data_IF_993794868180
#
_entry.id   IF_993794868180
#
_cell.length_a   1.000
_cell.length_b   1.000
_cell.length_c   1.000
_cell.angle_alpha   90.00
_cell.angle_beta   90.00
_cell.angle_gamma   90.00
#
_symmetry.space_group_name_H-M   'P 1'
#
loop_
_entity.id
_entity.type
_entity.pdbx_description
1 polymer ?
#
# COMPACT_ATOMS: atom_id res chain seq x y z
N UNK A 1 35.55 -5.19 -31.40
CA UNK A 1 34.35 -5.34 -30.97
C UNK A 1 33.34 -4.62 -30.76
N UNK A 2 32.47 -3.97 -31.81
CA UNK A 2 31.02 -3.17 -31.87
C UNK A 2 30.02 -3.55 -30.58
N UNK A 3 29.75 -2.96 -29.65
CA UNK A 3 28.47 -3.67 -29.50
C UNK A 3 27.34 -2.64 -29.46
N UNK A 4 26.28 -3.25 -30.18
CA UNK A 4 24.77 -2.55 -30.41
C UNK A 4 24.28 -2.45 -29.26
N UNK A 5 24.10 -1.02 -29.05
CA UNK A 5 22.86 -0.99 -27.84
C UNK A 5 21.74 -1.09 -28.90
N UNK A 6 20.50 -1.63 -28.33
CA UNK A 6 19.24 -1.96 -29.02
C UNK A 6 18.70 -0.83 -27.92
N UNK A 7 18.43 -0.14 -28.03
CA UNK A 7 17.31 1.05 -27.24
C UNK A 7 15.70 0.19 -27.32
N UNK A 8 15.19 -0.43 -26.29
CA UNK A 8 14.11 -0.36 -25.70
C UNK A 8 13.34 0.88 -25.67
N UNK A 9 12.74 1.64 -26.88
CA UNK A 9 11.71 2.68 -26.41
C UNK A 9 10.20 1.86 -25.58
N UNK A 10 10.15 1.77 -24.37
CA UNK A 10 9.04 1.46 -23.86
C UNK A 10 7.76 2.45 -24.19
N UNK A 11 6.99 1.55 -25.17
CA UNK A 11 6.04 2.71 -25.51
C UNK A 11 4.88 2.76 -24.67
N UNK A 12 4.81 3.66 -23.69
CA UNK A 12 4.08 3.63 -22.03
C UNK A 12 2.41 3.92 -22.69
N UNK A 13 1.62 3.14 -23.46
CA UNK A 13 0.41 3.33 -23.78
C UNK A 13 -0.45 3.60 -23.05
N UNK A 14 -0.35 5.49 -22.44
CA UNK A 14 -1.26 6.02 -21.51
C UNK A 14 -2.44 5.67 -22.36
N UNK A 15 -3.46 4.89 -21.69
CA UNK A 15 -4.96 5.16 -21.89
C UNK A 15 -5.63 6.65 -21.70
N UNK A 16 -6.11 6.85 -22.54
CA UNK A 16 -7.36 7.73 -22.07
C UNK A 16 -7.93 7.42 -20.82
N UNK A 17 -7.51 8.05 -20.04
CA UNK A 17 -8.76 7.76 -18.14
C UNK A 17 -9.93 8.97 -19.03
N UNK A 18 -11.02 8.07 -19.81
CA UNK A 18 -12.20 8.66 -19.27
C UNK A 18 -12.30 9.51 -18.15
N UNK A 19 -12.40 10.64 -17.95
CA UNK A 19 -12.82 11.26 -16.64
C UNK A 19 -14.44 11.56 -16.13
N UNK A 20 -14.55 10.04 -15.86
CA UNK A 20 -16.55 10.05 -15.49
C UNK A 20 -16.19 11.26 -14.95
N UNK A 21 -17.34 12.43 -15.25
CA UNK A 21 -17.60 13.77 -14.61
C UNK A 21 -17.47 13.25 -12.77
N UNK A 22 -16.60 14.10 -12.49
CA UNK A 22 -16.06 14.39 -11.36
C UNK A 22 -17.13 15.00 -10.71
N UNK A 23 -18.01 13.97 -9.51
CA UNK A 23 -18.96 14.62 -8.90
C UNK A 23 -18.20 15.25 -8.14
N UNK A 24 -18.49 16.81 -8.10
CA UNK A 24 -17.81 17.56 -7.37
C UNK A 24 -18.72 17.10 -6.09
N UNK A 25 -18.27 17.07 -4.99
CA UNK A 25 -18.72 16.58 -3.69
C UNK A 25 -18.36 17.95 -2.96
N UNK A 26 -19.45 18.82 -3.78
CA UNK A 26 -20.29 20.04 -3.09
C UNK A 26 -19.85 20.10 -1.66
N UNK A 27 -18.99 21.08 -1.56
CA UNK A 27 -18.44 20.83 0.10
C UNK A 27 -19.51 21.56 0.72
N UNK A 28 -20.26 20.88 1.67
CA UNK A 28 -21.75 20.83 2.35
C UNK A 28 -21.32 22.81 3.17
N UNK A 29 -22.77 23.10 2.44
CA UNK A 29 -22.88 24.49 2.58
C UNK A 29 -22.61 24.54 4.09
N UNK A 30 -21.79 25.15 4.82
CA UNK A 30 -21.39 25.93 6.22
C UNK A 30 -22.99 26.88 6.82
N UNK A 31 -23.84 26.66 6.23
CA UNK A 31 -25.30 27.17 6.30
C UNK A 31 -25.96 25.82 6.98
N UNK A 32 -25.77 25.03 7.56
CA UNK A 32 -26.67 23.90 8.00
C UNK A 32 -26.25 23.41 9.34
N UNK A 33 -25.76 24.23 10.00
CA UNK A 33 -25.29 23.89 11.34
C UNK A 33 -26.09 24.91 12.05
N UNK A 34 -27.27 25.62 11.64
CA UNK A 34 -27.97 26.42 12.38
C UNK A 34 -29.62 26.41 13.02
N UNK A 35 -29.71 25.45 13.61
CA UNK A 35 -30.81 25.84 13.91
C UNK A 35 -30.98 24.31 14.73
N UNK A 36 -30.15 23.60 16.03
CA UNK A 36 -30.96 23.35 17.33
C UNK A 36 -30.58 24.07 18.59
N UNK A 37 -31.64 24.74 19.22
CA UNK A 37 -31.54 25.65 20.03
C UNK A 37 -31.11 25.14 21.48
N UNK A 38 -29.95 24.54 21.79
CA UNK A 38 -29.20 24.80 23.23
C UNK A 38 -28.17 23.90 23.72
N UNK A 39 -27.68 22.94 22.80
CA UNK A 39 -26.48 22.56 23.09
C UNK A 39 -25.41 23.46 22.69
N UNK A 40 -24.62 23.30 23.90
CA UNK A 40 -23.44 24.00 24.16
C UNK A 40 -22.12 23.19 23.30
N UNK A 41 -21.68 24.24 22.65
CA UNK A 41 -20.68 24.00 21.67
C UNK A 41 -19.04 22.75 22.48
N UNK A 42 -19.14 21.96 21.76
CA UNK A 42 -18.08 20.71 22.31
C UNK A 42 -16.90 20.60 21.47
N UNK A 43 -15.57 20.86 22.43
CA UNK A 43 -14.29 21.11 21.83
C UNK A 43 -13.86 19.83 21.56
N UNK A 44 -12.51 19.69 20.75
CA UNK A 44 -11.71 18.49 21.10
C UNK A 44 -10.40 18.84 20.77
N UNK A 45 -9.21 18.46 21.74
CA UNK A 45 -7.99 18.58 21.14
C UNK A 45 -7.20 17.25 21.24
N UNK A 46 -6.80 17.45 20.15
CA UNK A 46 -5.78 15.70 19.78
C UNK A 46 -4.61 16.16 19.58
N UNK A 47 -3.92 15.17 20.85
CA UNK A 47 -2.58 15.06 21.17
C UNK A 47 -1.97 13.85 20.97
N UNK A 48 -0.94 13.75 19.83
CA UNK A 48 -0.78 12.56 18.59
C UNK A 48 0.79 12.81 18.30
N UNK A 49 1.50 11.95 17.93
CA UNK A 49 3.17 11.26 17.51
C UNK A 49 2.85 11.88 16.12
N UNK A 50 1.69 11.69 15.52
CA UNK A 50 1.52 12.17 14.42
C UNK A 50 0.53 13.71 13.83
N UNK A 51 1.19 15.01 14.42
CA UNK A 51 0.24 16.10 13.90
C UNK A 51 -0.33 16.32 13.13
N UNK A 52 0.03 15.63 11.27
CA UNK A 52 -0.80 16.22 10.04
C UNK A 52 -1.98 14.76 9.98
N UNK A 53 -1.86 14.34 11.42
CA UNK A 53 -3.29 12.99 11.39
C UNK A 53 -4.51 13.88 10.83
N UNK A 54 -5.48 13.18 9.65
CA UNK A 54 -6.83 13.09 9.81
C UNK A 54 -7.61 12.93 10.68
N UNK A 55 -8.44 14.34 11.43
CA UNK A 55 -9.18 14.00 12.17
C UNK A 55 -11.00 13.71 11.71
N UNK A 56 -11.41 12.54 11.83
CA UNK A 56 -12.99 12.85 11.52
C UNK A 56 -13.91 12.15 12.59
N UNK A 57 -14.87 12.90 12.95
CA UNK A 57 -15.62 12.76 14.03
C UNK A 57 -17.14 11.98 13.18
N UNK A 58 -17.06 10.53 13.28
CA UNK A 58 -17.57 9.62 13.07
C UNK A 58 -17.38 9.44 11.44
N UNK A 59 -18.01 10.04 10.67
CA UNK A 59 -17.20 9.84 9.63
C UNK A 59 -17.23 11.42 8.70
N UNK A 60 -17.31 12.24 9.42
CA UNK A 60 -17.21 13.93 9.11
C UNK A 60 -15.71 14.22 9.16
N UNK A 61 -14.96 14.99 8.39
CA UNK A 61 -13.35 15.27 8.25
C UNK A 61 -13.74 16.73 8.90
N UNK A 62 -12.92 17.13 10.40
CA UNK A 62 -13.42 17.95 11.19
C UNK A 62 -12.05 19.27 10.88
N UNK A 63 -10.59 18.34 10.51
CA UNK A 63 -9.23 19.15 10.84
C UNK A 63 -8.47 18.38 10.80
N UNK A 64 -7.19 18.39 11.19
CA UNK A 64 -5.99 17.76 11.36
C UNK A 64 -5.60 17.94 12.97
N UNK A 65 -4.81 17.15 13.72
CA UNK A 65 -4.81 17.02 14.59
C UNK A 65 -3.68 17.92 15.83
N UNK A 66 -3.09 18.63 14.61
CA UNK A 66 -2.33 20.09 14.54
C UNK A 66 -3.35 21.46 14.92
N UNK A 67 -4.13 21.29 14.75
CA UNK A 67 -5.10 22.38 14.42
C UNK A 67 -5.54 22.93 16.05
N UNK A 68 -5.32 22.20 16.71
CA UNK A 68 -5.52 22.68 18.51
C UNK A 68 -7.11 22.06 18.71
N UNK A 69 -8.34 22.81 19.19
CA UNK A 69 -8.93 22.42 19.89
C UNK A 69 -9.63 22.50 18.29
N UNK A 70 -10.62 21.77 18.33
CA UNK A 70 -11.60 21.44 16.97
C UNK A 70 -13.16 21.34 17.16
N UNK A 71 -14.20 22.01 17.07
CA UNK A 71 -15.61 21.55 16.96
C UNK A 71 -15.89 20.65 16.51
N UNK A 72 -16.43 20.11 17.88
CA UNK A 72 -17.51 18.33 17.59
C UNK A 72 -18.59 19.08 17.40
N UNK A 73 -19.12 18.32 16.01
CA UNK A 73 -20.58 18.16 16.37
C UNK A 73 -21.50 17.63 17.50
N UNK A 74 -22.92 17.87 17.11
CA UNK A 74 -23.75 17.30 17.85
C UNK A 74 -23.55 15.92 17.39
N UNK A 75 -24.01 15.15 18.93
CA UNK A 75 -24.55 13.70 18.47
C UNK A 75 -23.12 12.70 17.90
N UNK A 76 -21.82 13.39 18.21
CA UNK A 76 -21.18 12.63 17.51
C UNK A 76 -20.61 11.43 18.85
N UNK A 77 -20.33 10.43 18.18
CA UNK A 77 -20.12 9.08 19.18
C UNK A 77 -18.81 8.64 19.16
N UNK A 78 -17.83 8.97 18.14
CA UNK A 78 -16.47 8.33 18.03
C UNK A 78 -15.80 9.36 17.29
N UNK A 79 -14.15 9.78 18.06
CA UNK A 79 -13.06 10.16 16.79
C UNK A 79 -12.30 9.17 16.50
N UNK A 80 -11.95 9.48 15.09
CA UNK A 80 -10.78 8.90 14.24
C UNK A 80 -9.60 9.44 13.73
N UNK A 81 -8.68 8.95 13.79
CA UNK A 81 -7.59 9.38 13.90
C UNK A 81 -6.88 8.90 12.45
N UNK A 82 -6.69 9.40 11.38
CA UNK A 82 -6.07 8.85 10.32
C UNK A 82 -4.80 9.27 9.65
N UNK A 83 -3.78 8.43 10.09
CA UNK A 83 -2.18 8.90 9.60
C UNK A 83 -2.23 9.51 8.52
N UNK A 84 -1.66 10.09 7.71
CA UNK A 84 -1.10 11.00 6.27
C UNK A 84 0.36 11.01 5.91
N UNK A 85 0.66 9.80 5.38
CA UNK A 85 1.74 9.44 5.04
C UNK A 85 1.66 8.48 3.38
N UNK A 86 2.38 8.67 2.11
CA UNK A 86 2.20 7.51 1.52
C UNK A 86 2.31 6.30 2.02
N UNK A 87 3.55 6.02 2.66
CA UNK A 87 3.75 4.78 2.83
C UNK A 87 2.67 4.18 4.28
N UNK A 88 1.64 4.63 5.12
CA UNK A 88 1.14 4.38 6.02
C UNK A 88 -0.21 3.86 5.69
N UNK A 89 -0.76 2.86 4.38
CA UNK A 89 -1.53 2.36 3.86
C UNK A 89 -1.87 0.98 5.27
N UNK A 90 -0.18 0.78 5.61
CA UNK A 90 -0.61 -0.57 6.57
C UNK A 90 -0.90 0.24 7.92
N UNK A 91 -1.10 1.02 8.17
CA UNK A 91 -1.56 1.01 9.58
C UNK A 91 -2.60 1.69 9.70
N UNK A 92 -3.25 1.30 10.73
CA UNK A 92 -4.68 1.17 11.09
C UNK A 92 -5.39 2.33 11.54
N UNK A 93 -6.19 3.02 11.08
CA UNK A 93 -6.66 4.41 12.16
C UNK A 93 -7.11 3.66 13.72
N UNK A 94 -6.74 5.19 14.49
CA UNK A 94 -6.78 4.87 15.72
C UNK A 94 -8.18 5.34 16.09
N UNK A 95 -8.88 4.74 16.66
CA UNK A 95 -10.87 4.89 17.04
C UNK A 95 -10.68 5.33 18.41
N UNK A 96 -11.41 6.20 18.94
CA UNK A 96 -11.79 6.58 20.24
C UNK A 96 -13.73 6.72 20.51
N UNK A 97 -13.54 6.47 21.60
CA UNK A 97 -15.46 6.12 21.34
C UNK A 97 -16.05 7.16 22.54
N UNK A 98 -16.54 8.11 22.58
CA UNK A 98 -16.93 9.43 23.14
C UNK A 98 -17.81 8.77 23.63
N UNK A 99 -18.01 8.26 25.32
CA UNK A 99 -18.82 8.25 26.51
C UNK A 99 -19.00 9.92 26.81
N UNK A 100 -20.88 10.00 26.71
CA UNK A 100 -21.28 11.32 27.42
C UNK A 100 -20.77 12.53 27.55
N UNK A 101 -19.52 13.42 26.67
CA UNK A 101 -19.12 14.16 27.03
C UNK A 101 -19.90 15.58 27.44
N UNK A 102 -20.30 15.54 28.54
CA UNK A 102 -20.56 17.40 28.90
C UNK A 102 -20.33 18.53 27.87
N UNK A 103 -21.17 18.71 27.36
CA UNK A 103 -21.30 20.25 26.80
C UNK A 103 -20.59 21.38 27.91
N UNK A 104 -19.78 22.14 26.63
CA UNK A 104 -19.28 23.29 27.52
C UNK A 104 -17.76 23.41 27.70
N UNK A 105 -16.99 22.34 27.75
CA UNK A 105 -16.04 21.80 27.94
C UNK A 105 -14.82 21.43 26.59
N UNK A 106 -13.58 21.33 26.57
CA UNK A 106 -12.81 20.90 25.78
C UNK A 106 -12.07 19.78 26.48
N UNK A 107 -12.20 18.97 25.51
CA UNK A 107 -11.96 17.09 25.68
C UNK A 107 -10.66 17.14 25.31
N UNK A 108 -9.56 16.99 25.78
CA UNK A 108 -8.46 16.53 25.58
C UNK A 108 -8.24 14.66 25.32
N UNK A 109 -7.69 14.51 24.52
CA UNK A 109 -7.21 13.18 23.45
C UNK A 109 -5.77 12.98 23.23
N UNK A 110 -5.48 11.68 24.10
CA UNK A 110 -4.16 11.31 23.71
C UNK A 110 -4.09 9.87 23.13
N UNK A 111 -3.87 10.32 21.13
CA UNK A 111 -4.06 9.20 20.45
C UNK A 111 -2.97 9.05 19.58
N UNK A 112 -1.97 8.08 19.68
CA UNK A 112 -0.58 7.95 19.05
C UNK A 112 -0.66 6.46 18.61
N UNK A 113 -0.14 6.73 17.71
CA UNK A 113 0.05 5.76 16.42
C UNK A 113 1.27 4.85 17.15
N UNK A 114 1.02 3.19 16.81
CA UNK A 114 2.73 2.54 17.03
C UNK A 114 3.28 2.87 15.81
N UNK A 115 4.57 2.51 16.36
CA UNK A 115 5.79 2.62 15.71
C UNK A 115 6.15 1.39 14.92
N UNK A 116 6.38 1.29 13.48
CA UNK A 116 6.32 -0.35 12.88
C UNK A 116 8.04 -0.20 12.40
N UNK A 117 8.58 -0.99 12.46
CA UNK A 117 10.51 -1.45 11.89
C UNK A 117 10.00 -2.56 11.16
N UNK A 118 10.26 -2.69 10.01
CA UNK A 118 10.55 -3.56 8.50
C UNK A 118 11.73 -4.00 8.63
N UNK A 119 12.44 -4.60 8.68
CA UNK A 119 13.61 -5.12 8.55
C UNK A 119 13.72 -6.11 8.02
N UNK A 120 14.65 -6.34 6.62
CA UNK A 120 15.03 -6.93 5.20
C UNK A 120 16.32 -7.17 5.08
N UNK A 121 16.77 -8.23 4.95
CA UNK A 121 17.70 -8.54 4.56
C UNK A 121 18.26 -9.36 2.96
N UNK A 122 19.61 -9.28 2.57
CA UNK A 122 20.06 -9.89 1.41
C UNK A 122 21.18 -10.65 1.21
N UNK A 123 21.53 -11.54 1.68
CA UNK A 123 20.29 -12.95 1.74
C UNK A 123 19.65 -12.41 2.87
N UNK A 124 18.03 -13.01 2.20
CA UNK A 124 17.39 -13.12 3.47
C UNK A 124 17.25 -14.60 4.41
N UNK A 125 16.48 -14.37 5.48
CA UNK A 125 16.51 -15.47 6.81
C UNK A 125 17.89 -15.45 7.29
N UNK A 126 18.00 -13.93 8.03
CA UNK A 126 19.05 -13.54 8.74
C UNK A 126 18.00 -13.22 10.20
N UNK A 127 19.09 -13.87 11.46
CA UNK A 127 18.35 -13.66 12.99
C UNK A 127 18.37 -12.19 12.96
N UNK A 128 17.36 -11.19 13.81
CA UNK A 128 17.27 -10.27 14.02
C UNK A 128 17.10 -9.92 15.19
N UNK A 129 18.01 -9.43 16.36
CA UNK A 129 18.11 -9.06 17.66
C UNK A 129 17.76 -7.69 17.65
N UNK A 130 17.06 -7.46 18.82
CA UNK A 130 16.76 -6.22 19.04
C UNK A 130 17.91 -5.69 20.04
N UNK A 131 18.84 -4.55 20.05
CA UNK A 131 20.02 -4.34 21.29
C UNK A 131 19.91 -2.76 21.70
N UNK A 132 19.11 -2.96 22.60
CA UNK A 132 18.44 -1.28 23.54
C UNK A 132 20.27 -1.00 24.43
N UNK A 133 21.33 -1.75 23.92
CA UNK A 133 22.42 -1.67 25.18
C UNK A 133 22.37 -1.69 26.75
N UNK A 134 21.12 -2.21 26.62
CA UNK A 134 20.91 -2.61 28.66
C UNK A 134 19.84 -4.17 28.51
N UNK A 135 19.28 -4.53 27.35
CA UNK A 135 18.56 -5.85 27.30
C UNK A 135 19.12 -5.84 25.58
N UNK A 136 18.60 -7.59 25.32
CA UNK A 136 18.62 -7.97 23.92
C UNK A 136 17.51 -8.78 23.79
N UNK A 137 16.50 -8.45 23.18
CA UNK A 137 15.15 -8.92 22.68
C UNK A 137 15.73 -9.49 21.26
N UNK A 138 15.28 -10.88 21.42
CA UNK A 138 15.03 -11.48 20.18
C UNK A 138 13.80 -11.62 19.38
N UNK A 139 13.89 -10.58 17.85
CA UNK A 139 12.53 -10.33 17.29
C UNK A 139 12.23 -11.35 16.38
N UNK A 140 13.32 -12.06 15.69
CA UNK A 140 12.96 -13.42 14.72
C UNK A 140 13.85 -13.44 14.31
N UNK A 141 13.22 -13.70 12.36
CA UNK A 141 13.96 -14.12 11.14
C UNK A 141 13.88 -12.70 9.97
N UNK A 142 14.92 -12.65 8.80
CA UNK A 142 13.97 -11.27 8.13
C UNK A 142 13.50 -12.27 6.89
N UNK A 143 12.19 -11.75 6.31
CA UNK A 143 11.92 -10.47 6.55
C UNK A 143 11.44 -10.22 7.87
N UNK A 144 11.07 -9.22 8.65
CA UNK A 144 10.53 -9.44 9.95
C UNK A 144 10.39 -7.76 10.13
N UNK A 145 8.74 -7.81 10.29
CA UNK A 145 7.87 -6.77 10.78
C UNK A 145 7.85 -6.52 12.61
N UNK A 146 8.51 -5.41 13.55
CA UNK A 146 8.30 -5.33 14.56
C UNK A 146 7.44 -4.03 14.91
N UNK A 147 6.39 -4.03 16.02
CA UNK A 147 6.16 -3.21 16.58
C UNK A 147 6.59 -2.78 17.87
N UNK A 148 6.51 -1.13 18.34
CA UNK A 148 6.59 -0.83 19.86
C UNK A 148 5.45 0.63 19.64
N UNK A 149 5.64 0.78 20.63
CA UNK A 149 4.01 1.84 21.49
C UNK A 149 5.16 3.11 20.91
N UNK A 150 7.03 3.32 21.63
CA UNK A 150 7.28 4.55 21.54
C UNK A 150 8.70 4.34 20.53
N UNK A 151 9.28 5.34 19.61
CA UNK A 151 10.27 4.87 19.10
C UNK A 151 11.78 4.33 19.99
N UNK A 152 12.34 3.23 19.24
CA UNK A 152 12.93 2.55 19.37
C UNK A 152 14.22 3.34 19.71
N UNK A 153 15.14 2.83 21.22
CA UNK A 153 16.38 3.80 20.97
C UNK A 153 17.55 2.59 21.17
N UNK A 154 18.47 2.35 20.40
CA UNK A 154 19.27 1.11 20.14
C UNK A 154 19.79 0.23 18.72
N UNK A 155 20.16 -1.25 18.96
CA UNK A 155 20.11 -1.11 17.18
C UNK A 155 19.83 -2.76 17.01
N UNK A 156 18.93 -3.05 15.92
CA UNK A 156 18.74 -4.14 15.08
C UNK A 156 20.42 -4.48 14.61
N UNK A 157 20.48 -5.53 15.78
CA UNK A 157 21.60 -6.91 15.05
C UNK A 157 21.31 -7.66 14.17
N UNK A 158 21.58 -8.00 12.92
CA UNK A 158 21.38 -8.90 12.13
C UNK A 158 22.68 -9.82 11.71
N UNK A 159 22.04 -11.44 12.26
CA UNK A 159 23.25 -12.64 12.08
C UNK A 159 22.66 -13.58 11.14
N UNK A 160 23.96 -13.65 10.34
CA UNK A 160 23.88 -15.18 9.43
C UNK A 160 25.05 -15.85 8.97
N UNK A 161 24.79 -17.11 9.17
CA UNK A 161 25.99 -17.93 8.66
C UNK A 161 26.43 -18.16 8.15
N UNK A 162 27.85 -17.77 7.87
CA UNK A 162 28.87 -17.12 6.86
C UNK A 162 28.60 -15.88 6.69
N UNK A 163 27.92 -14.71 7.15
CA UNK A 163 28.04 -13.41 6.93
C UNK A 163 28.56 -12.65 8.24
N UNK A 164 29.04 -11.43 7.80
CA UNK A 164 29.03 -10.43 8.62
C UNK A 164 27.77 -10.06 9.29
N UNK A 165 27.95 -10.14 10.53
CA UNK A 165 26.71 -9.43 11.79
C UNK A 165 26.93 -7.56 11.09
N UNK A 166 25.83 -7.28 10.84
CA UNK A 166 25.27 -5.60 10.50
C UNK A 166 24.37 -5.20 11.77
N UNK A 167 24.44 -4.53 11.80
CA UNK A 167 24.29 -3.38 12.84
C UNK A 167 22.72 -2.01 12.10
N UNK A 168 21.96 -2.16 12.58
CA UNK A 168 21.19 -0.84 12.12
C UNK A 168 20.25 -0.31 12.93
N UNK A 169 20.74 1.13 13.31
CA UNK A 169 19.81 2.14 13.80
C UNK A 169 18.45 2.07 13.41
N UNK A 170 17.30 2.05 14.06
CA UNK A 170 15.92 2.51 13.90
C UNK A 170 15.87 3.61 13.55
N UNK A 171 14.91 4.11 12.57
CA UNK A 171 14.27 5.53 12.60
C UNK A 171 13.41 6.00 13.44
N UNK A 172 12.80 7.36 13.54
CA UNK A 172 11.71 7.53 14.27
C UNK A 172 10.67 8.18 13.59
N UNK A 173 11.03 7.73 12.52
CA UNK A 173 9.83 7.83 11.66
C UNK A 173 8.58 6.60 12.18
N UNK A 174 7.25 6.88 12.15
CA UNK A 174 6.23 5.94 12.15
C UNK A 174 6.36 4.09 11.54
N UNK A 175 6.96 4.62 10.58
CA UNK A 175 7.08 3.37 9.29
C UNK A 175 8.46 2.81 8.65
N UNK A 176 9.57 2.33 9.71
CA UNK A 176 10.82 2.36 8.99
C UNK A 176 10.86 1.27 8.45
N UNK A 177 11.35 1.74 7.53
CA UNK A 177 11.55 0.06 6.59
C UNK A 177 13.47 -0.04 6.02
N UNK A 178 14.28 -1.04 6.54
CA UNK A 178 15.81 -1.41 6.64
C UNK A 178 15.65 -2.18 5.88
N UNK A 179 16.59 -1.98 4.58
CA UNK A 179 16.88 -2.68 3.43
C UNK A 179 18.63 -3.19 3.46
N UNK A 180 18.90 -4.53 4.60
CA UNK A 180 20.25 -4.53 4.62
C UNK A 180 21.02 -5.33 3.70
N UNK A 181 22.20 -5.43 2.79
CA UNK A 181 22.80 -6.07 1.96
C UNK A 181 23.76 -6.59 3.07
N UNK A 182 24.00 -8.24 3.22
CA UNK A 182 24.88 -8.65 4.22
C UNK A 182 26.12 -9.23 3.41
N UNK A 183 27.31 -8.80 3.72
CA UNK A 183 29.07 -8.74 3.12
C UNK A 183 29.27 -10.56 3.80
N UNK A 184 28.96 -11.33 2.89
CA UNK A 184 30.13 -12.37 3.03
C UNK A 184 31.07 -12.84 3.79
N UNK A 185 31.16 -13.16 4.77
CA UNK A 185 32.91 -13.47 5.62
C UNK A 185 33.95 -13.71 4.89
N UNK A 186 33.50 -14.74 3.34
CA UNK A 186 34.65 -15.43 2.65
C UNK A 186 35.20 -14.58 1.75
N UNK A 187 34.55 -12.92 1.04
CA UNK A 187 34.89 -12.40 0.00
C UNK A 187 35.90 -11.62 0.70
N UNK A 188 36.20 -11.24 1.86
CA UNK A 188 36.98 -10.70 3.04
C UNK A 188 38.70 -11.42 2.67
N UNK A 189 38.53 -12.54 2.42
CA UNK A 189 39.83 -13.62 2.49
C UNK A 189 40.40 -14.31 1.44
N UNK A 190 39.47 -13.67 0.41
CA UNK A 190 39.77 -13.65 -1.02
C UNK A 190 40.10 -12.64 -1.78
N UNK A 191 41.19 -11.92 -1.01
CA UNK A 191 41.64 -10.59 -1.64
C UNK A 191 42.39 -10.88 -3.26
N UNK A 192 41.19 -10.22 -4.35
CA UNK A 192 40.97 -10.25 -5.44
C UNK A 192 40.78 -11.45 -6.32
N UNK A 193 39.88 -12.35 -6.18
CA UNK A 193 39.47 -12.87 -7.31
C UNK A 193 38.11 -12.73 -7.04
N UNK A 194 37.71 -11.51 -8.08
CA UNK A 194 36.06 -11.62 -8.54
C UNK A 194 35.89 -12.94 -9.04
N UNK A 195 35.58 -13.62 -8.72
CA UNK A 195 34.29 -14.68 -8.64
C UNK A 195 33.24 -14.19 -8.67
N UNK A 196 32.62 -13.57 -9.77
CA UNK A 196 31.53 -13.31 -10.29
C UNK A 196 31.03 -14.49 -10.37
N UNK A 197 30.04 -14.44 -9.15
CA UNK A 197 28.87 -15.00 -8.94
C UNK A 197 27.67 -14.82 -10.10
N UNK A 198 28.57 -15.68 -11.46
CA UNK A 198 27.73 -15.64 -12.68
C UNK A 198 26.27 -15.88 -12.10
N UNK A 199 25.15 -14.77 -11.98
CA UNK A 199 23.98 -15.21 -11.57
C UNK A 199 23.54 -16.17 -12.91
N UNK A 200 22.83 -17.23 -12.50
CA UNK A 200 22.57 -18.63 -13.00
C UNK A 200 21.95 -17.96 -14.75
N UNK A 201 22.58 -17.26 -15.64
CA UNK A 201 22.73 -17.21 -16.66
C UNK A 201 21.22 -17.57 -17.28
N UNK A 202 20.03 -17.45 -17.33
CA UNK A 202 19.18 -16.53 -17.94
C UNK A 202 18.99 -17.44 -19.06
N UNK A 203 18.29 -19.20 -18.80
CA UNK A 203 18.31 -19.59 -20.31
C UNK A 203 16.53 -19.29 -20.32
N UNK A 204 15.92 -18.66 -19.67
CA UNK A 204 14.58 -18.49 -19.87
C UNK A 204 13.62 -17.51 -19.86
N UNK A 205 14.33 -16.22 -19.93
CA UNK A 205 14.16 -15.06 -20.04
C UNK A 205 12.58 -14.76 -20.94
N UNK A 206 12.77 -15.54 -22.09
CA UNK A 206 11.82 -15.59 -22.66
C UNK A 206 10.13 -16.06 -22.71
N UNK A 207 10.14 -16.65 -21.41
CA UNK A 207 9.15 -16.86 -20.94
C UNK A 207 8.39 -16.22 -19.98
N UNK A 208 9.21 -15.43 -19.40
CA UNK A 208 8.95 -13.86 -18.48
C UNK A 208 7.98 -13.04 -19.59
N UNK A 209 9.11 -12.91 -21.01
CA UNK A 209 8.42 -12.23 -21.88
C UNK A 209 7.19 -12.57 -22.34
N UNK A 210 6.88 -13.86 -22.90
CA UNK A 210 5.83 -13.98 -23.12
C UNK A 210 4.60 -14.35 -22.43
N UNK A 211 5.03 -14.40 -21.17
CA UNK A 211 3.61 -14.53 -19.97
C UNK A 211 3.62 -13.33 -19.85
N UNK A 212 4.23 -12.23 -19.44
CA UNK A 212 3.68 -10.77 -19.16
C UNK A 212 3.15 -10.06 -20.15
N UNK A 213 3.59 -10.60 -21.38
CA UNK A 213 2.53 -10.12 -23.07
C UNK A 213 1.56 -10.50 -23.06
N UNK A 214 1.44 -11.96 -22.48
CA UNK A 214 -0.44 -12.89 -22.52
C UNK A 214 -0.93 -12.07 -21.55
N UNK A 215 -0.63 -11.88 -20.84
CA UNK A 215 -1.43 -10.85 -19.10
C UNK A 215 -2.05 -9.35 -19.91
N UNK A 216 -1.14 -8.74 -20.59
CA UNK A 216 -1.39 -7.66 -21.01
C UNK A 216 -2.35 -7.57 -22.41
N UNK A 217 -1.72 -8.33 -22.91
CA UNK A 217 -2.64 -8.30 -24.04
C UNK A 217 -4.07 -9.54 -24.24
N UNK A 218 -3.99 -10.30 -23.15
CA UNK A 218 -5.50 -11.14 -22.29
C UNK A 218 -6.17 -10.00 -21.75
N UNK A 219 -5.92 -8.83 -20.93
CA UNK A 219 -6.79 -8.20 -20.09
C UNK A 219 -7.18 -7.14 -21.31
N UNK A 220 -6.37 -6.51 -22.31
CA UNK A 220 -6.52 -5.53 -22.77
C UNK A 220 -7.71 -5.82 -24.28
N UNK A 221 -7.61 -7.40 -24.46
CA UNK A 221 -8.86 -7.96 -25.13
C UNK A 221 -9.97 -8.59 -24.42
N UNK A 222 -9.96 -8.70 -23.26
CA UNK A 222 -11.30 -8.97 -22.28
C UNK A 222 -12.24 -8.11 -21.89
N UNK A 223 -11.24 -7.19 -21.74
CA UNK A 223 -11.83 -5.48 -21.52
C UNK A 223 -12.73 -5.16 -22.80
N UNK A 224 -12.22 -4.98 -23.93
CA UNK A 224 -12.49 -4.85 -25.18
C UNK A 224 -13.86 -5.61 -25.89
N UNK A 225 -13.92 -6.89 -25.57
CA UNK A 225 -15.04 -7.68 -25.71
C UNK A 225 -15.90 -7.47 -25.03
N UNK A 226 -15.87 -7.03 -23.44
CA UNK A 226 -16.77 -7.36 -22.86
C UNK A 226 -17.47 -5.93 -22.97
N UNK A 227 -16.93 -4.87 -23.05
CA UNK A 227 -17.44 -3.23 -23.58
C UNK A 227 -18.35 -3.65 -24.73
N UNK A 228 -17.48 -4.18 -25.35
CA UNK A 228 -18.69 -4.45 -26.95
C UNK A 228 -19.63 -5.27 -26.71
N UNK A 229 -19.34 -6.51 -26.01
CA UNK A 229 -20.76 -7.38 -25.99
C UNK A 229 -21.77 -6.48 -24.91
N UNK A 230 -21.23 -5.21 -23.82
CA UNK A 230 -22.57 -4.67 -23.38
C UNK A 230 -22.74 -3.50 -24.21
N UNK A 231 -22.15 -3.20 -25.03
CA UNK A 231 -23.13 -1.99 -26.16
C UNK A 231 -24.14 -2.59 -26.78
N UNK A 232 -23.74 -4.09 -27.50
CA UNK A 232 -25.09 -4.74 -28.16
C UNK A 232 -25.89 -5.14 -27.63
N UNK A 233 -25.90 -5.06 -25.89
CA UNK A 233 -26.95 -5.74 -24.81
C UNK A 233 -27.30 -4.45 -24.99
N UNK A 234 -27.15 -3.49 -25.20
CA UNK A 234 -27.73 -2.13 -24.44
C UNK A 234 -28.92 -2.19 -25.99
N UNK A 235 -28.10 -1.96 -27.21
CA UNK A 235 -29.15 -2.30 -28.51
C UNK A 235 -30.10 -3.30 -28.39
N UNK A 236 -29.72 -4.45 -27.82
CA UNK A 236 -30.55 -5.56 -27.57
C UNK A 236 -32.01 -5.28 -26.88
N UNK A 237 -31.64 -4.41 -25.39
CA UNK A 237 -32.74 -4.07 -24.68
C UNK A 237 -33.69 -2.77 -24.80
N UNK A 238 -32.98 -2.25 -26.26
CA UNK A 238 -33.65 -1.00 -26.51
C UNK A 238 -34.39 -1.45 -27.87
N UNK A 239 -33.80 -2.51 -29.08
CA UNK A 239 -34.92 -3.11 -30.04
C UNK A 239 -35.47 -4.53 -30.21
N UNK A 240 -35.29 -5.18 -29.20
CA UNK A 240 -36.00 -6.60 -28.99
C UNK A 240 -35.24 -7.58 -30.29
N UNK A 241 -34.41 -7.51 -31.04
CA UNK A 241 -33.72 -8.10 -31.67
C UNK A 241 -33.48 -9.46 -31.68
N UNK A 242 -33.79 -10.71 -31.37
CA UNK A 242 -32.93 -11.75 -30.81
C UNK A 242 -31.55 -12.15 -31.83
N UNK A 243 -31.43 -11.49 -32.86
CA UNK A 243 -30.14 -11.81 -33.64
C UNK A 243 -28.74 -11.09 -33.23
N UNK A 244 -28.74 -10.46 -32.15
CA UNK A 244 -28.21 -9.87 -31.33
C UNK A 244 -27.40 -10.59 -30.40
N UNK A 245 -28.53 -11.51 -29.70
CA UNK A 245 -28.04 -12.81 -29.15
C UNK A 245 -27.19 -13.40 -29.02
N UNK A 246 -26.57 -13.95 -30.28
CA UNK A 246 -26.00 -14.83 -30.49
C UNK A 246 -24.31 -13.92 -30.61
N UNK A 247 -24.80 -13.00 -30.91
CA UNK A 247 -23.57 -11.96 -31.58
C UNK A 247 -22.35 -11.61 -29.71
N UNK A 248 -23.70 -11.44 -28.67
CA UNK A 248 -23.40 -11.01 -27.11
C UNK A 248 -22.71 -12.27 -26.90
N UNK A 249 -23.28 -13.53 -26.78
CA UNK A 249 -22.94 -14.76 -26.38
C UNK A 249 -20.99 -15.24 -27.26
N UNK A 250 -21.50 -14.73 -27.92
CA UNK A 250 -20.06 -14.79 -28.66
C UNK A 250 -18.82 -14.11 -28.11
N UNK A 251 -19.03 -12.80 -28.15
CA UNK A 251 -18.16 -12.11 -27.16
C UNK A 251 -17.97 -12.07 -26.12
N UNK A 252 -18.71 -12.29 -25.17
CA UNK A 252 -18.53 -12.99 -23.55
C UNK A 252 -17.89 -14.29 -23.89
N UNK A 253 -17.88 -14.93 -24.68
CA UNK A 253 -16.91 -16.48 -24.76
C UNK A 253 -15.74 -15.98 -25.28
N UNK A 254 -15.46 -14.96 -25.66
CA UNK A 254 -14.19 -14.18 -26.15
C UNK A 254 -13.65 -13.63 -25.39
N UNK A 255 -14.23 -12.71 -24.30
CA UNK A 255 -13.78 -11.86 -22.87
C UNK A 255 -13.34 -13.47 -22.25
N UNK A 256 -14.22 -14.06 -22.06
CA UNK A 256 -13.59 -15.24 -21.14
C UNK A 256 -12.84 -16.16 -21.71
N UNK A 257 -12.44 -15.97 -22.80
CA UNK A 257 -11.00 -16.69 -23.41
C UNK A 257 -10.09 -16.11 -22.89
N UNK A 258 -10.20 -14.90 -23.11
CA UNK A 258 -8.65 -13.64 -23.25
C UNK A 258 -8.66 -13.86 -21.27
N UNK A 259 -9.71 -13.64 -20.66
CA UNK A 259 -9.18 -13.42 -19.20
C UNK A 259 -8.48 -14.53 -18.47
N UNK A 260 -9.04 -15.78 -19.03
CA UNK A 260 -8.47 -17.28 -18.69
C UNK A 260 -6.97 -17.25 -19.01
N UNK A 261 -6.73 -16.57 -20.49
CA UNK A 261 -5.22 -16.78 -21.02
C UNK A 261 -4.34 -15.49 -20.18
N UNK A 262 -5.12 -14.35 -19.62
CA UNK A 262 -4.22 -13.40 -18.59
C UNK A 262 -4.77 -14.01 -17.24
N UNK A 263 -5.57 -14.51 -16.84
CA UNK A 263 -4.58 -15.54 -15.62
C UNK A 263 -3.45 -16.44 -15.43
N UNK A 264 -3.53 -17.21 -16.52
CA UNK A 264 -2.50 -18.08 -16.68
C UNK A 264 -1.29 -17.43 -17.17
N UNK A 265 -1.04 -16.31 -17.58
CA UNK A 265 0.20 -15.57 -17.58
C UNK A 265 0.68 -15.11 -16.10
N UNK A 266 -0.66 -14.60 -15.75
CA UNK A 266 -0.26 -13.91 -14.66
C UNK A 266 0.03 -14.89 -13.48
N UNK A 267 -0.18 -16.01 -13.27
CA UNK A 267 0.07 -17.00 -12.59
C UNK A 267 1.74 -17.74 -12.75
N UNK A 268 2.00 -17.65 -14.01
CA UNK A 268 3.47 -17.58 -14.17
C UNK A 268 4.50 -16.90 -14.08
N UNK A 269 3.86 -15.58 -14.22
CA UNK A 269 5.02 -14.37 -13.57
C UNK A 269 4.61 -14.45 -12.03
N UNK A 270 3.66 -14.38 -10.90
CA UNK A 270 3.89 -14.02 -10.01
C UNK A 270 4.61 -15.73 -9.30
N UNK A 271 4.37 -17.00 -9.88
CA UNK A 271 5.34 -18.36 -9.55
C UNK A 271 6.92 -17.73 -9.78
N UNK A 272 6.99 -17.29 -10.96
CA UNK A 272 8.38 -16.81 -11.18
C UNK A 272 9.40 -15.83 -9.87
N UNK A 273 8.33 -15.25 -9.69
CA UNK A 273 8.85 -13.87 -8.76
C UNK A 273 8.91 -14.75 -6.92
N UNK A 274 8.12 -15.00 -6.97
CA UNK A 274 8.08 -15.92 -5.50
C UNK A 274 9.32 -17.08 -5.30
N UNK A 275 9.68 -17.96 -6.67
CA UNK A 275 10.86 -18.75 -6.31
C UNK A 275 11.81 -18.63 -7.17
#
# INVERSE_FOLDING_TARGET
MQINRIMLSLIVLVLPVTSSPAQQAQAPSSDVFARTSGELARWVQIDSNQPESHVYADSVWIGTAESGALLLPSGVTQIILVPVAPDFWSVAPLISILDDVAGGDTLVLELDFPYFYSVESVPSGAEVVFNSGLSLVDIGVTPVIYQSDTPLSGNFVLEKKGYRQQLVTPGFELWNRQLVSLQSESELYLGGSEASTEAPKSRRKWIDYVATSAVIIGGALAVHYKSKANSLYDQYTETGDPALRSQIETLDTQAAIALGTMQVGFTVVVFRLAF
#
